data_IF_638238796931
#
_entry.id   IF_638238796931
#
_cell.length_a   1.000
_cell.length_b   1.000
_cell.length_c   1.000
_cell.angle_alpha   90.00
_cell.angle_beta   90.00
_cell.angle_gamma   90.00
#
_symmetry.space_group_name_H-M   'P 1'
#
loop_
_entity.id
_entity.type
_entity.pdbx_description
1 polymer ?
#
# COMPACT_ATOMS: atom_id res chain seq x y z
N UNK A 1 -29.51 1.29 -2.63
CA UNK A 1 -28.98 1.43 -2.21
C UNK A 1 -27.53 0.37 -2.16
N UNK A 2 -26.18 0.21 -2.44
CA UNK A 2 -25.54 -0.48 -2.49
C UNK A 2 -24.54 -1.16 -1.80
N UNK A 3 -25.13 -2.25 -1.28
CA UNK A 3 -24.09 -2.88 0.03
C UNK A 3 -22.23 -2.90 -0.41
N UNK A 4 -21.90 -2.64 -1.39
CA UNK A 4 -20.76 -2.84 -1.96
C UNK A 4 -19.88 -1.03 -1.31
N UNK A 5 -20.68 -0.14 -1.62
CA UNK A 5 -20.96 1.22 -1.25
C UNK A 5 -20.47 1.54 0.41
N UNK A 6 -21.71 0.52 1.26
CA UNK A 6 -21.44 0.39 2.46
C UNK A 6 -20.17 -0.11 3.09
N UNK A 7 -19.65 -1.12 2.48
CA UNK A 7 -18.50 -1.63 2.77
C UNK A 7 -17.13 -0.74 2.36
N UNK A 8 -17.04 -0.39 1.68
CA UNK A 8 -16.07 0.89 0.79
C UNK A 8 -16.14 2.12 1.86
N UNK A 9 -17.14 2.29 2.30
CA UNK A 9 -17.13 3.40 3.74
C UNK A 9 -16.92 2.95 4.61
N UNK A 10 -16.87 1.18 5.13
CA UNK A 10 -16.04 1.14 6.53
C UNK A 10 -14.79 1.06 6.28
N UNK A 11 -14.08 0.68 5.15
CA UNK A 11 -12.94 0.67 4.85
C UNK A 11 -12.01 1.81 5.16
N UNK A 12 -12.67 2.38 4.86
CA UNK A 12 -12.11 4.31 4.30
C UNK A 12 -12.10 4.47 5.78
N UNK A 13 -13.28 4.56 5.86
CA UNK A 13 -13.24 5.08 7.83
C UNK A 13 -12.50 4.26 8.75
N UNK A 14 -11.72 2.99 8.64
CA UNK A 14 -11.09 1.99 9.13
C UNK A 14 -9.83 2.83 9.20
N UNK A 15 -9.67 2.90 7.65
CA UNK A 15 -7.91 3.63 7.53
C UNK A 15 -7.94 5.09 7.78
N UNK A 16 -9.43 6.05 7.64
CA UNK A 16 -9.08 7.56 7.90
C UNK A 16 -8.78 7.77 9.20
N UNK A 17 -8.97 6.50 10.88
CA UNK A 17 -9.03 6.54 12.08
C UNK A 17 -8.14 5.93 12.57
N UNK A 18 -7.34 5.20 12.02
CA UNK A 18 -6.51 4.26 12.47
C UNK A 18 -4.97 5.01 13.12
N UNK A 19 -4.29 4.42 14.62
CA UNK A 19 -3.16 4.84 14.16
C UNK A 19 -2.13 4.21 13.40
N UNK A 20 -0.70 5.25 13.36
CA UNK A 20 0.09 4.52 12.27
C UNK A 20 0.67 3.03 12.52
N UNK A 21 1.08 2.60 13.87
CA UNK A 21 0.73 1.55 14.03
C UNK A 21 -0.10 0.13 13.49
N UNK A 22 -1.50 0.88 13.90
CA UNK A 22 -2.56 0.28 13.23
C UNK A 22 -2.67 -0.16 11.71
N UNK A 23 -2.08 0.95 10.86
CA UNK A 23 -1.97 1.18 9.82
C UNK A 23 -0.88 0.31 8.97
N UNK A 24 0.20 0.12 9.73
CA UNK A 24 0.90 -1.11 9.31
C UNK A 24 0.91 -2.43 9.58
N UNK A 25 -0.17 -3.11 10.77
CA UNK A 25 -0.77 -4.08 11.02
C UNK A 25 -1.59 -4.46 9.53
N UNK A 26 -2.32 -3.30 9.00
CA UNK A 26 -3.40 -3.47 8.18
C UNK A 26 -2.09 -3.58 6.96
N UNK A 27 -1.39 -3.42 6.38
CA UNK A 27 -0.32 -3.61 5.26
C UNK A 27 0.00 -4.75 5.21
N UNK A 28 0.26 -5.42 6.61
CA UNK A 28 0.82 -6.68 6.42
C UNK A 28 -0.13 -7.60 6.12
N UNK A 29 -1.82 -7.64 6.90
CA UNK A 29 -2.66 -8.12 7.11
C UNK A 29 -3.13 -8.29 5.09
N UNK A 30 -2.65 -6.99 4.88
CA UNK A 30 -2.84 -6.86 2.97
C UNK A 30 -2.36 -7.94 2.23
N UNK A 31 -0.57 -8.02 3.00
CA UNK A 31 0.46 -8.86 2.63
C UNK A 31 0.10 -10.37 2.22
N UNK A 32 -0.30 -10.77 3.65
CA UNK A 32 -0.44 -11.89 4.03
C UNK A 32 -2.02 -12.61 2.77
N UNK A 33 -2.66 -11.76 3.01
CA UNK A 33 -3.86 -12.02 1.91
C UNK A 33 -3.71 -12.36 0.50
N UNK A 34 -2.64 -11.14 0.00
CA UNK A 34 -2.54 -11.29 -1.48
C UNK A 34 -1.49 -12.73 -1.60
N UNK A 35 -0.53 -13.06 -1.28
CA UNK A 35 0.02 -14.26 -0.73
C UNK A 35 -0.73 -15.26 -0.88
N UNK A 36 -1.55 -15.55 0.04
CA UNK A 36 -2.41 -16.22 0.23
C UNK A 36 -3.26 -16.58 -0.92
N UNK A 37 -3.87 -15.35 -1.41
CA UNK A 37 -4.60 -15.95 -3.00
C UNK A 37 -3.40 -16.01 -4.25
N UNK A 38 -1.93 -15.44 -3.96
CA UNK A 38 -1.44 -16.28 -4.87
C UNK A 38 -1.11 -17.72 -4.95
N UNK A 39 -0.85 -18.42 -4.11
CA UNK A 39 -0.74 -20.16 -3.13
C UNK A 39 -2.31 -20.59 -3.76
N UNK A 40 -3.09 -19.70 -3.49
CA UNK A 40 -4.42 -20.55 -3.98
C UNK A 40 -4.97 -20.70 -5.58
N UNK A 41 -4.07 -19.27 -6.47
CA UNK A 41 -3.64 -19.75 -7.81
C UNK A 41 -3.34 -20.50 -8.57
N UNK A 42 -2.30 -21.33 -7.49
CA UNK A 42 -1.82 -22.28 -8.41
C UNK A 42 -2.56 -23.86 -8.69
N UNK A 43 -4.11 -23.97 -8.05
CA UNK A 43 -4.99 -24.90 -7.82
C UNK A 43 -5.49 -24.51 -9.09
N UNK A 44 -5.35 -23.58 -9.89
CA UNK A 44 -6.13 -23.05 -11.08
C UNK A 44 -5.59 -24.13 -12.46
N UNK A 45 -6.62 -24.38 -13.34
CA UNK A 45 -6.69 -25.96 -14.54
C UNK A 45 -6.24 -24.51 -15.36
N UNK A 46 -6.72 -23.48 -16.01
CA UNK A 46 -6.58 -22.55 -16.69
C UNK A 46 -5.23 -21.66 -16.92
N UNK A 47 -4.34 -21.52 -17.69
CA UNK A 47 -2.74 -21.76 -17.86
C UNK A 47 -2.81 -20.07 -17.44
N UNK A 48 -3.86 -19.19 -18.22
CA UNK A 48 -3.68 -17.87 -18.90
C UNK A 48 -4.48 -17.25 -17.35
N UNK A 49 -5.51 -17.78 -16.51
CA UNK A 49 -5.97 -17.47 -15.41
C UNK A 49 -4.67 -17.49 -14.01
N UNK A 50 -4.33 -19.14 -14.15
CA UNK A 50 -3.17 -19.17 -13.38
C UNK A 50 -2.20 -17.98 -13.05
N UNK A 51 -1.51 -18.02 -14.11
CA UNK A 51 -0.43 -17.09 -14.21
C UNK A 51 -0.95 -15.85 -14.03
N UNK A 52 -1.99 -15.21 -14.68
CA UNK A 52 -2.28 -13.89 -14.11
C UNK A 52 -2.48 -13.65 -13.28
N UNK A 53 -3.00 -14.56 -11.97
CA UNK A 53 -3.67 -14.07 -10.75
C UNK A 53 -2.54 -14.38 -9.90
N UNK A 54 -1.45 -15.51 -9.96
CA UNK A 54 -0.10 -15.71 -9.30
C UNK A 54 0.53 -14.05 -9.31
N UNK A 55 0.79 -13.81 -10.73
CA UNK A 55 1.49 -12.11 -11.09
C UNK A 55 0.93 -11.51 -9.89
N UNK A 56 -0.53 -11.41 -10.38
CA UNK A 56 -1.21 -9.80 -10.05
C UNK A 56 -1.09 -10.34 -8.54
N UNK A 57 -1.48 -10.72 -7.98
CA UNK A 57 -1.26 -10.90 -5.94
C UNK A 57 0.27 -10.84 -5.66
N UNK A 58 1.30 -11.20 -6.26
CA UNK A 58 2.76 -11.44 -6.00
C UNK A 58 2.65 -9.83 -5.63
N UNK A 59 2.82 -8.96 -7.13
CA UNK A 59 2.84 -7.14 -7.50
C UNK A 59 2.12 -6.71 -6.43
N UNK A 60 0.76 -6.72 -5.99
CA UNK A 60 0.28 -6.37 -5.12
C UNK A 60 1.00 -6.31 -3.37
N UNK A 61 1.48 -8.02 -3.43
CA UNK A 61 2.41 -8.14 -2.13
C UNK A 61 3.56 -7.40 -2.11
N UNK A 62 4.06 -7.25 -3.20
CA UNK A 62 5.64 -6.18 -3.41
C UNK A 62 5.26 -4.91 -3.14
N UNK A 63 4.02 -4.43 -3.67
CA UNK A 63 3.77 -3.04 -3.62
C UNK A 63 3.58 -2.77 -2.02
N UNK A 64 2.87 -3.39 -1.47
CA UNK A 64 3.24 -3.20 0.55
C UNK A 64 4.27 -2.99 0.95
N UNK A 65 5.26 -4.42 0.53
CA UNK A 65 6.26 -4.59 1.07
C UNK A 65 7.73 -3.21 0.44
N UNK A 66 7.42 -2.72 -0.43
CA UNK A 66 8.24 -1.14 -0.65
C UNK A 66 7.46 -0.25 -0.16
N UNK A 67 6.30 -0.01 0.44
CA UNK A 67 5.76 0.92 1.03
C UNK A 67 6.05 0.78 2.46
N UNK A 68 5.83 -0.70 3.08
CA UNK A 68 6.49 -0.68 4.58
C UNK A 68 8.05 0.09 4.82
N UNK A 69 9.25 -0.56 3.22
CA UNK A 69 10.22 0.06 3.31
C UNK A 69 10.50 1.26 3.38
N UNK A 70 9.70 2.39 2.83
CA UNK A 70 9.94 3.49 1.94
C UNK A 70 9.14 4.40 3.95
N UNK A 71 8.34 3.48 4.42
CA UNK A 71 7.68 4.26 5.78
C UNK A 71 9.26 4.49 6.49
N UNK A 72 9.87 3.25 6.77
CA UNK A 72 10.94 3.22 7.84
C UNK A 72 12.03 5.11 7.20
N UNK A 73 12.38 5.95 8.58
CA UNK A 73 12.87 6.72 8.21
C UNK A 73 14.61 6.34 8.49
N UNK A 74 15.53 5.98 7.53
CA UNK A 74 16.47 5.52 7.59
C UNK A 74 17.67 6.18 8.51
N UNK A 75 17.60 7.61 8.56
CA UNK A 75 18.58 8.47 9.83
C UNK A 75 18.30 8.24 11.18
N UNK A 76 16.43 7.87 10.87
CA UNK A 76 15.86 8.01 12.29
C UNK A 76 15.61 6.45 12.95
N UNK A 77 15.53 5.25 12.23
CA UNK A 77 15.46 3.85 11.81
C UNK A 77 16.51 3.38 13.13
N UNK A 78 17.39 3.79 13.12
CA UNK A 78 18.77 2.87 14.10
C UNK A 78 19.07 1.67 13.35
N UNK A 79 19.75 0.83 14.17
CA UNK A 79 20.37 -0.70 13.59
C UNK A 79 18.64 -1.88 13.69
N UNK A 80 17.73 -1.55 14.24
CA UNK A 80 17.04 -2.25 14.11
C UNK A 80 15.81 -1.90 12.62
N UNK A 81 15.61 -0.74 12.41
CA UNK A 81 15.17 -0.31 11.17
C UNK A 81 15.73 -0.63 9.83
N UNK A 82 17.26 -0.60 10.19
CA UNK A 82 18.13 -0.64 8.84
C UNK A 82 17.99 -2.60 8.47
N UNK A 83 17.70 -3.20 10.11
CA UNK A 83 17.43 -4.75 9.62
C UNK A 83 16.47 -5.20 8.81
N UNK A 84 15.17 -3.96 9.06
CA UNK A 84 13.89 -4.52 9.12
C UNK A 84 13.63 -3.91 7.39
N UNK A 85 14.64 -2.89 6.89
CA UNK A 85 14.63 -2.47 5.84
C UNK A 85 15.46 -3.56 4.63
N UNK A 86 16.19 -3.70 5.17
CA UNK A 86 17.19 -5.02 4.43
C UNK A 86 16.38 -6.44 4.41
N UNK A 87 15.62 -6.52 5.14
CA UNK A 87 14.46 -7.71 5.46
C UNK A 87 13.42 -7.40 4.77
N UNK A 88 12.70 -6.44 4.56
CA UNK A 88 11.76 -6.12 3.39
C UNK A 88 12.64 -6.24 1.77
N UNK A 89 13.21 -5.64 1.67
CA UNK A 89 14.49 -5.86 0.64
C UNK A 89 14.47 -7.72 -0.31
N UNK A 90 14.99 -8.10 1.20
CA UNK A 90 14.94 -9.59 0.71
C UNK A 90 13.76 -10.24 0.14
N UNK A 91 12.55 -9.50 1.20
CA UNK A 91 10.85 -10.33 0.71
C UNK A 91 10.87 -9.54 -1.03
N UNK A 92 11.18 -8.44 -1.22
CA UNK A 92 10.99 -8.03 -2.71
C UNK A 92 11.32 -8.91 -3.77
N UNK A 93 12.98 -9.36 -3.70
CA UNK A 93 13.49 -10.04 -4.12
C UNK A 93 12.92 -11.25 -4.38
N UNK A 94 12.58 -11.75 -2.91
CA UNK A 94 12.47 -13.45 -3.49
C UNK A 94 10.97 -13.47 -3.92
N UNK A 95 10.12 -12.65 -3.55
CA UNK A 95 8.77 -12.52 -4.30
C UNK A 95 8.92 -12.75 -6.10
N UNK A 96 10.07 -11.68 -6.39
CA UNK A 96 9.85 -11.46 -7.75
C UNK A 96 10.79 -12.65 -8.47
N UNK A 97 11.25 -13.39 -7.68
CA UNK A 97 12.21 -14.46 -8.58
C UNK A 97 10.74 -15.45 -7.99
N UNK A 98 9.42 -15.83 -6.76
CA UNK A 98 8.53 -16.45 -7.08
C UNK A 98 8.17 -15.93 -8.10
N UNK A 99 7.62 -14.83 -8.39
CA UNK A 99 7.02 -14.41 -9.46
C UNK A 99 7.66 -14.76 -10.44
N UNK A 100 8.81 -14.85 -11.52
CA UNK A 100 9.37 -15.49 -12.60
C UNK A 100 9.20 -16.86 -13.00
N UNK A 101 9.39 -17.17 -11.40
CA UNK A 101 9.61 -18.88 -11.78
C UNK A 101 8.50 -19.50 -11.76
N UNK A 102 7.36 -18.87 -11.29
CA UNK A 102 6.18 -19.69 -10.19
C UNK A 102 6.87 -20.54 -9.46
N UNK A 103 7.32 -20.55 -8.40
CA UNK A 103 7.56 -21.31 -7.33
C UNK A 103 6.59 -20.85 -6.02
N UNK A 104 6.20 -21.79 -5.69
CA UNK A 104 4.97 -21.82 -4.83
C UNK A 104 5.58 -21.69 -3.32
N UNK A 105 6.86 -22.39 -3.23
CA UNK A 105 7.25 -22.37 -2.17
C UNK A 105 8.63 -21.53 -1.79
N UNK A 106 8.86 -20.30 -2.19
CA UNK A 106 9.09 -19.24 -2.02
C UNK A 106 7.93 -18.05 -1.48
N UNK A 107 6.61 -18.33 -2.14
CA UNK A 107 5.67 -17.65 -1.28
C UNK A 107 5.47 -17.91 -0.19
N UNK A 108 5.36 -19.29 0.30
CA UNK A 108 4.89 -20.03 1.49
C UNK A 108 6.48 -19.32 2.29
N UNK A 109 7.18 -19.84 2.39
CA UNK A 109 8.30 -19.09 3.22
C UNK A 109 8.38 -17.43 3.31
N UNK A 110 8.30 -16.77 2.56
CA UNK A 110 7.65 -15.57 2.71
C UNK A 110 6.48 -15.22 3.57
N UNK A 111 5.55 -15.69 2.93
CA UNK A 111 4.13 -15.82 4.15
C UNK A 111 4.30 -16.10 5.63
N UNK A 112 5.29 -16.62 5.68
CA UNK A 112 5.47 -17.71 7.22
C UNK A 112 5.99 -16.12 7.65
N UNK A 113 7.27 -15.68 7.47
CA UNK A 113 8.42 -14.59 7.69
C UNK A 113 7.36 -13.45 8.27
N UNK A 114 6.45 -13.00 6.87
CA UNK A 114 5.60 -12.09 7.05
C UNK A 114 4.49 -11.73 8.21
N UNK A 115 4.00 -13.63 8.66
CA UNK A 115 3.00 -13.19 9.59
C UNK A 115 3.73 -13.37 10.94
N UNK A 116 4.77 -13.73 11.33
CA UNK A 116 5.75 -13.44 12.65
C UNK A 116 5.94 -11.98 12.85
N UNK A 117 6.41 -11.52 11.79
CA UNK A 117 6.46 -9.99 11.78
C UNK A 117 5.01 -8.98 12.33
N UNK A 118 3.74 -9.72 11.54
CA UNK A 118 2.65 -8.93 11.97
C UNK A 118 2.12 -9.21 13.56
N UNK A 119 2.24 -10.96 14.06
CA UNK A 119 2.35 -10.92 15.28
C UNK A 119 3.17 -10.20 16.54
N UNK A 120 4.17 -10.23 15.77
CA UNK A 120 5.37 -9.21 16.82
C UNK A 120 4.81 -7.93 16.98
N UNK A 121 4.63 -7.10 15.33
CA UNK A 121 3.97 -5.71 15.92
C UNK A 121 2.53 -5.90 16.81
N UNK A 122 1.62 -6.88 16.12
CA UNK A 122 0.21 -6.92 17.29
C UNK A 122 0.73 -7.05 18.74
N UNK A 123 1.40 -7.84 19.01
CA UNK A 123 1.84 -8.19 20.40
C UNK A 123 2.81 -6.79 21.57
N UNK A 124 3.54 -5.72 19.97
CA UNK A 124 4.13 -4.76 20.72
C UNK A 124 2.63 -3.51 20.98
N UNK A 125 1.66 -3.73 20.28
CA UNK A 125 -0.01 -2.70 20.41
C UNK A 125 -0.38 -3.00 21.69
N UNK A 126 -0.47 -4.73 21.79
CA UNK A 126 -1.42 -4.89 23.32
C UNK A 126 -0.74 -4.31 24.34
N UNK A 127 0.61 -4.63 24.30
CA UNK A 127 1.80 -4.43 25.87
C UNK A 127 1.61 -2.65 25.74
N UNK A 128 1.13 -2.11 24.82
CA UNK A 128 1.14 -0.25 25.28
C UNK A 128 -0.39 -0.27 25.69
N UNK A 129 -1.08 -0.63 25.59
CA UNK A 129 -2.37 -0.98 25.83
C UNK A 129 -2.45 -1.38 27.42
N UNK A 130 -1.56 -2.41 27.90
CA UNK A 130 -1.98 -2.71 29.72
C UNK A 130 -0.97 -2.14 30.49
N UNK A 131 -0.44 -0.97 29.96
CA UNK A 131 0.54 0.00 30.60
C UNK A 131 -0.51 0.32 31.01
N UNK A 132 -1.17 1.08 30.79
CA UNK A 132 -2.11 1.99 31.23
C UNK A 132 -3.56 1.93 32.27
N UNK A 133 -3.82 0.73 33.01
CA UNK A 133 -4.17 0.23 33.77
C UNK A 133 -3.86 1.01 35.09
N UNK A 134 -4.81 1.91 35.99
CA UNK A 134 -4.38 2.69 36.85
C UNK A 134 -3.82 1.68 38.10
N UNK A 135 -2.75 1.20 38.89
CA UNK A 135 -2.92 0.20 40.05
C UNK A 135 -2.67 1.49 40.77
N UNK A 136 -4.19 1.26 42.10
CA UNK A 136 -3.86 2.43 42.83
C UNK A 136 -3.74 1.25 43.89
N UNK A 137 -2.59 1.99 44.59
CA UNK A 137 -1.89 1.79 45.82
C UNK A 137 -0.84 2.15 46.32
N UNK A 138 -0.22 3.24 47.05
CA UNK A 138 0.28 3.39 48.17
C UNK A 138 2.03 3.24 47.71
N UNK A 139 2.82 4.47 48.31
CA UNK A 139 4.21 4.73 47.88
C UNK A 139 5.45 4.18 48.31
N UNK A 140 6.75 3.78 47.81
CA UNK A 140 7.73 3.36 48.07
C UNK A 140 8.87 3.64 46.88
N UNK A 141 9.62 4.10 46.50
CA UNK A 141 11.46 4.34 46.40
C UNK A 141 11.35 4.10 45.23
N UNK A 142 11.79 4.65 43.95
CA UNK A 142 12.40 4.71 42.81
C UNK A 142 13.88 4.52 43.08
N UNK A 143 15.25 3.65 42.44
CA UNK A 143 15.25 4.39 40.99
C UNK A 143 15.56 3.94 39.72
N UNK A 144 15.91 4.43 38.58
CA UNK A 144 16.12 4.38 37.15
C UNK A 144 16.39 2.52 36.97
N UNK A 145 15.41 2.77 35.86
CA UNK A 145 15.96 1.99 34.56
C UNK A 145 15.69 3.12 32.95
N UNK A 146 16.38 3.32 31.68
CA UNK A 146 16.60 4.31 31.12
C UNK A 146 15.13 3.98 30.54
N UNK A 147 14.59 6.02 30.43
CA UNK A 147 13.77 6.08 29.56
C UNK A 147 13.94 6.77 28.03
N UNK A 148 13.73 6.02 27.50
CA UNK A 148 13.08 6.90 26.17
C UNK A 148 12.59 8.09 26.50
N UNK A 149 13.68 9.16 26.31
CA UNK A 149 13.06 10.34 25.58
C UNK A 149 11.94 10.39 24.83
N UNK A 150 10.53 11.31 25.26
CA UNK A 150 9.72 11.83 24.62
C UNK A 150 9.73 12.86 23.50
N UNK A 151 10.11 12.58 22.46
CA UNK A 151 10.55 13.28 21.43
C UNK A 151 9.66 14.79 21.38
N UNK A 152 9.76 15.92 21.45
CA UNK A 152 8.73 16.91 21.08
C UNK A 152 8.96 17.28 19.77
N UNK A 153 7.49 17.02 18.79
CA UNK A 153 6.97 18.12 17.70
C UNK A 153 5.93 16.55 17.14
N UNK A 154 4.49 16.80 17.69
CA UNK A 154 3.97 16.95 16.79
C UNK A 154 3.62 18.14 15.60
N UNK A 155 3.43 17.82 14.66
CA UNK A 155 3.20 18.99 13.45
C UNK A 155 1.92 18.93 13.97
N UNK A 156 1.31 19.87 14.37
CA UNK A 156 -0.24 20.44 14.41
C UNK A 156 -1.28 20.06 13.50
N UNK A 157 -2.90 19.57 14.01
CA UNK A 157 -3.71 19.13 12.99
C UNK A 157 -3.67 19.59 11.49
N UNK A 158 -3.02 19.66 10.37
CA UNK A 158 -3.70 19.85 9.36
C UNK A 158 -5.55 19.80 9.39
N UNK A 159 -6.10 20.85 9.12
CA UNK A 159 -7.26 21.63 8.45
C UNK A 159 -7.88 20.79 7.93
N UNK A 160 -9.06 20.11 8.72
CA UNK A 160 -10.05 19.33 7.35
C UNK A 160 -9.59 19.98 6.09
N UNK A 161 -8.88 19.10 5.17
CA UNK A 161 -8.84 19.51 3.87
C UNK A 161 -10.55 19.52 2.94
N UNK A 162 -11.00 20.52 2.04
CA UNK A 162 -12.04 20.32 1.88
C UNK A 162 -12.41 19.25 0.74
N UNK A 163 -13.68 18.71 0.30
CA UNK A 163 -14.00 18.04 -0.43
C UNK A 163 -13.36 17.74 -1.95
N UNK A 164 -12.60 16.98 -2.53
CA UNK A 164 -12.24 16.96 -3.46
C UNK A 164 -13.14 17.62 -4.85
N UNK A 165 -13.82 18.80 -5.57
CA UNK A 165 -14.48 19.17 -5.90
C UNK A 165 -14.20 18.27 -7.43
N UNK A 166 -15.55 17.77 -7.96
CA UNK A 166 -16.02 16.91 -8.63
C UNK A 166 -15.22 17.29 -9.91
N UNK A 167 -14.03 16.46 -10.33
CA UNK A 167 -13.23 16.53 -11.92
C UNK A 167 -14.31 17.41 -12.93
N UNK A 168 -13.66 18.20 -13.94
CA UNK A 168 -14.23 19.09 -14.69
C UNK A 168 -14.13 17.89 -15.78
N UNK A 169 -15.56 17.72 -16.52
CA UNK A 169 -15.47 16.62 -17.76
C UNK A 169 -15.09 17.39 -18.78
N UNK A 170 -14.25 16.36 -19.49
CA UNK A 170 -13.65 16.55 -21.17
C UNK A 170 -14.67 17.48 -21.53
N UNK A 171 -14.29 18.90 -22.34
CA UNK A 171 -14.80 19.55 -23.01
C UNK A 171 -14.94 18.37 -24.52
N UNK A 172 -16.03 18.88 -25.23
CA UNK A 172 -16.56 18.16 -26.39
C UNK A 172 -15.40 18.29 -27.44
N UNK A 173 -14.95 17.68 -28.05
CA UNK A 173 -13.55 17.22 -29.56
C UNK A 173 -14.21 18.12 -30.16
N UNK A 174 -13.72 19.28 -30.26
CA UNK A 174 -13.50 20.03 -31.65
C UNK A 174 -13.84 19.37 -32.89
N UNK A 175 -14.67 19.65 -33.61
CA UNK A 175 -14.52 18.75 -35.02
C UNK A 175 -13.27 18.91 -35.69
N UNK A 176 -13.04 18.57 -36.62
CA UNK A 176 -11.67 18.79 -37.80
C UNK A 176 -11.96 20.04 -38.52
N UNK A 177 -11.18 21.58 -38.64
CA UNK A 177 -11.85 22.20 -40.19
C UNK A 177 -11.75 21.58 -41.56
N UNK A 178 -12.92 22.20 -41.35
CA UNK A 178 -12.94 21.90 -43.38
C UNK A 178 -11.68 22.01 -44.23
N UNK A 179 -11.57 21.33 -45.03
CA UNK A 179 -10.42 20.65 -45.96
C UNK A 179 -10.76 22.00 -46.93
N UNK A 180 -10.10 23.17 -47.04
CA UNK A 180 -9.36 23.76 -48.35
C UNK A 180 -9.66 23.26 -49.68
N UNK A 181 -10.41 23.69 -50.12
CA UNK A 181 -10.44 23.47 -51.82
C UNK A 181 -9.36 23.85 -52.82
N UNK A 182 -8.38 23.09 -53.43
CA UNK A 182 -7.42 23.34 -53.63
C UNK A 182 -8.37 23.82 -55.42
N UNK A 183 -8.10 25.56 -55.86
CA UNK A 183 -8.70 25.87 -56.68
C UNK A 183 -7.27 25.52 -58.26
N UNK A 184 -7.26 24.36 -58.63
CA UNK A 184 -7.13 24.14 -59.95
C UNK A 184 -8.15 24.61 -60.99
N UNK A 185 -8.22 25.87 -61.28
CA UNK A 185 -9.00 26.57 -62.63
C UNK A 185 -7.90 26.26 -63.60
N UNK A 186 -7.70 26.17 -64.59
CA UNK A 186 -7.36 25.94 -65.58
C UNK A 186 -7.62 27.13 -66.70
N UNK A 187 -7.20 28.52 -67.23
CA UNK A 187 -7.47 28.81 -68.26
C UNK A 187 -7.47 28.90 -69.98
N UNK A 188 -8.37 28.70 -70.33
CA UNK A 188 -9.03 28.58 -71.67
C UNK A 188 -9.00 29.75 -72.15
N UNK A 189 -7.80 30.45 -72.73
CA UNK A 189 -8.44 31.74 -73.53
C UNK A 189 -9.10 31.42 -74.68
N UNK A 190 -9.89 31.76 -75.39
CA UNK A 190 -10.78 31.90 -77.01
C UNK A 190 -9.49 32.77 -77.52
N UNK A 191 -9.04 32.80 -78.64
CA UNK A 191 -9.29 33.82 -79.57
C UNK A 191 -8.96 32.96 -81.01
N UNK A 192 -9.71 33.36 -82.27
CA UNK A 192 -9.02 33.51 -83.44
C UNK A 192 -9.10 32.09 -84.29
#
# INVERSE_FOLDING_TARGET
MNSANKLNAYRVNAVSTASAENLVVMLYDGAIRFMGMAIRAFDKEDPLDFNLAVHTNITKTQAIVRELSRSLDPEKAGELGESLISLYDYFDNRLQEANIHKDKAIIEEVLERVTELRDAWNESLNKSDEAALPVVTGPTAAPTTAAYAPSPAAPAPVAPQPAPQPMPQPAPATPPAPATPANGGGGFSLVG
#
